data_IF_026887827385
#
_entry.id   IF_026887827385
#
_cell.length_a   1.000
_cell.length_b   1.000
_cell.length_c   1.000
_cell.angle_alpha   90.00
_cell.angle_beta   90.00
_cell.angle_gamma   90.00
#
_symmetry.space_group_name_H-M   'P 1'
#
loop_
_entity.id
_entity.type
_entity.pdbx_description
1 polymer ?
#
# COMPACT_ATOMS: atom_id res chain seq x y z
N UNK A 1 -7.75 -28.26 12.74
CA UNK A 1 -8.30 -27.57 11.91
C UNK A 1 -8.16 -26.11 12.09
N UNK A 2 -7.80 -25.15 13.11
CA UNK A 2 -7.59 -24.29 13.36
C UNK A 2 -6.79 -23.35 12.34
N UNK A 3 -5.11 -23.92 12.05
CA UNK A 3 -4.66 -22.86 11.35
C UNK A 3 -4.99 -22.96 9.68
N UNK A 4 -6.26 -23.35 9.31
CA UNK A 4 -6.47 -23.05 7.58
C UNK A 4 -7.08 -21.86 7.87
N UNK A 5 -8.38 -21.63 8.79
CA UNK A 5 -8.81 -20.46 9.12
C UNK A 5 -7.92 -18.87 9.28
N UNK A 6 -7.15 -19.04 10.06
CA UNK A 6 -6.23 -18.61 10.03
C UNK A 6 -5.42 -17.57 8.74
N UNK A 7 -5.03 -18.90 7.95
CA UNK A 7 -3.96 -18.54 6.86
C UNK A 7 -4.66 -17.78 6.05
N UNK A 8 -6.32 -17.80 5.96
CA UNK A 8 -7.61 -17.38 5.22
C UNK A 8 -7.57 -15.97 5.38
N UNK A 9 -7.92 -15.73 6.76
CA UNK A 9 -8.01 -13.96 6.91
C UNK A 9 -6.88 -13.21 6.86
N UNK A 10 -5.35 -14.17 7.02
CA UNK A 10 -3.76 -13.34 6.57
C UNK A 10 -3.98 -12.87 5.12
N UNK A 11 -4.54 -13.81 4.61
CA UNK A 11 -4.26 -13.52 3.01
C UNK A 11 -5.31 -12.40 2.45
N UNK A 12 -6.32 -12.33 3.28
CA UNK A 12 -7.44 -11.33 2.71
C UNK A 12 -7.15 -9.88 3.31
N UNK A 13 -6.35 -10.22 5.24
CA UNK A 13 -6.15 -9.08 5.59
C UNK A 13 -4.39 -8.04 4.44
N UNK A 14 -4.18 -9.45 4.14
CA UNK A 14 -2.65 -8.46 3.23
C UNK A 14 -3.25 -8.19 1.51
N UNK A 15 -3.99 -8.48 1.67
CA UNK A 15 -4.90 -8.42 -0.04
C UNK A 15 -5.28 -6.39 0.19
N UNK A 16 -5.94 -6.65 1.15
CA UNK A 16 -6.90 -5.27 1.76
C UNK A 16 -5.70 -4.24 2.11
N UNK A 17 -4.93 -4.81 2.74
CA UNK A 17 -3.98 -3.98 2.86
C UNK A 17 -3.10 -3.72 1.72
N UNK A 18 -2.65 -4.25 0.57
CA UNK A 18 -2.00 -3.43 -0.58
C UNK A 18 -2.70 -3.09 -1.38
N UNK A 19 -4.09 -3.69 -1.73
CA UNK A 19 -5.14 -2.77 -2.85
C UNK A 19 -6.11 -2.08 -2.30
N UNK A 20 -6.26 -1.96 -1.09
CA UNK A 20 -7.52 -0.57 -0.47
C UNK A 20 -6.33 0.30 0.33
N UNK A 21 -6.04 -0.02 1.34
CA UNK A 21 -5.43 0.58 2.32
C UNK A 21 -4.26 1.14 1.84
N UNK A 22 -2.89 0.80 1.47
CA UNK A 22 -2.18 1.44 1.03
C UNK A 22 -2.38 2.37 -0.64
N UNK A 23 -3.18 2.27 -1.54
CA UNK A 23 -3.61 3.01 -2.60
C UNK A 23 -4.65 3.99 -1.99
N UNK A 24 -5.29 3.85 -1.44
CA UNK A 24 -6.22 4.99 -0.55
C UNK A 24 -5.42 6.03 0.09
N UNK A 25 -4.63 5.72 1.23
CA UNK A 25 -3.75 6.21 1.59
C UNK A 25 -2.65 7.60 1.31
N UNK A 26 -2.37 7.34 0.09
CA UNK A 26 -1.36 7.14 -1.19
C UNK A 26 -2.41 8.69 -1.36
N UNK A 27 -3.61 7.96 -2.05
CA UNK A 27 -4.13 9.38 -2.53
C UNK A 27 -4.64 10.11 -1.78
N UNK A 28 -4.95 10.24 -0.40
CA UNK A 28 -5.34 11.17 0.79
C UNK A 28 -3.97 11.95 1.07
N UNK A 29 -2.80 11.40 1.21
CA UNK A 29 -2.05 11.95 1.06
C UNK A 29 -0.76 13.06 -0.02
N UNK A 30 -1.75 13.03 -0.53
CA UNK A 30 -1.16 14.05 -1.95
C UNK A 30 -0.03 12.92 -2.69
N UNK A 31 0.20 12.01 -2.80
CA UNK A 31 1.09 10.75 -3.13
C UNK A 31 2.56 10.85 -2.28
N UNK A 32 4.10 11.15 -3.41
CA UNK A 32 4.82 10.47 -2.68
C UNK A 32 5.33 11.88 -1.81
N UNK A 33 5.05 12.96 -1.56
CA UNK A 33 5.77 13.97 -0.37
C UNK A 33 5.54 13.28 1.00
N UNK A 34 4.86 12.93 1.64
CA UNK A 34 4.41 12.73 3.23
C UNK A 34 4.55 11.35 4.25
N UNK A 35 4.50 9.90 3.11
CA UNK A 35 4.61 9.09 3.67
C UNK A 35 4.75 7.51 3.55
N UNK A 36 5.41 7.97 2.09
CA UNK A 36 5.69 6.62 1.74
C UNK A 36 6.71 5.79 2.46
N UNK A 37 7.90 6.28 2.65
CA UNK A 37 8.95 5.51 3.61
C UNK A 37 7.83 4.79 5.29
N UNK A 38 7.30 5.35 5.68
CA UNK A 38 6.35 5.05 6.86
C UNK A 38 5.61 3.44 6.40
N UNK A 39 4.82 4.18 5.17
CA UNK A 39 4.27 2.77 4.65
C UNK A 39 5.10 1.39 3.91
N UNK A 40 6.30 1.67 3.76
CA UNK A 40 7.52 0.62 3.50
C UNK A 40 7.67 -0.47 4.76
N UNK A 41 8.03 0.54 6.04
CA UNK A 41 8.38 0.23 7.23
C UNK A 41 7.02 -0.39 7.76
N UNK A 42 5.81 -0.08 7.76
CA UNK A 42 4.99 -0.98 8.67
C UNK A 42 4.83 -2.11 7.76
N UNK A 43 4.51 -2.11 5.83
CA UNK A 43 4.04 -3.04 5.18
C UNK A 43 4.50 -4.42 5.31
N UNK A 44 6.36 -3.88 5.82
CA UNK A 44 7.52 -4.76 5.84
C UNK A 44 7.56 -5.54 7.61
N UNK A 45 6.84 -4.63 8.50
CA UNK A 45 6.75 -5.56 9.36
C UNK A 45 5.27 -6.02 9.57
N UNK A 46 4.46 -6.29 8.81
CA UNK A 46 3.36 -7.03 8.66
C UNK A 46 3.43 -8.36 8.04
N UNK A 47 4.28 -8.27 6.72
CA UNK A 47 5.16 -9.11 5.61
C UNK A 47 5.67 -10.31 6.62
N UNK A 48 6.71 -9.51 7.22
CA UNK A 48 7.81 -10.54 8.03
C UNK A 48 6.88 -11.09 9.02
N UNK A 49 6.13 -10.55 10.17
CA UNK A 49 4.68 -11.29 11.24
C UNK A 49 3.88 -12.93 10.45
N UNK A 50 3.72 -12.39 9.42
CA UNK A 50 2.40 -12.70 8.94
C UNK A 50 2.75 -14.05 7.95
N UNK A 51 4.02 -13.89 6.96
CA UNK A 51 4.27 -14.80 5.97
C UNK A 51 5.78 -15.38 6.61
N UNK A 52 6.23 -16.57 5.61
CA UNK A 52 6.88 -17.17 5.42
C UNK A 52 7.34 -17.73 4.41
N UNK A 53 8.73 -17.88 3.87
CA UNK A 53 9.58 -18.10 2.60
C UNK A 53 8.69 -17.81 1.63
N UNK A 54 8.44 -18.58 0.36
CA UNK A 54 8.04 -17.73 -0.89
C UNK A 54 7.30 -17.04 -1.12
N UNK A 55 5.98 -16.99 0.03
CA UNK A 55 5.00 -16.61 -0.29
C UNK A 55 5.08 -15.04 0.48
N UNK A 56 6.29 -14.77 1.65
CA UNK A 56 6.84 -13.73 1.49
C UNK A 56 7.09 -13.13 0.54
N UNK A 57 8.13 -13.17 -0.85
CA UNK A 57 8.62 -12.79 -1.45
C UNK A 57 7.85 -12.17 -2.81
N UNK A 58 6.66 -13.25 -3.09
CA UNK A 58 5.48 -12.91 -3.97
C UNK A 58 4.64 -11.60 -3.43
N UNK A 59 4.58 -11.77 -1.98
CA UNK A 59 3.66 -10.62 -1.04
C UNK A 59 4.60 -9.21 -1.69
N UNK A 60 5.97 -9.49 -1.23
CA UNK A 60 6.95 -7.95 -1.80
C UNK A 60 6.68 -7.91 -3.21
N UNK A 61 6.73 -8.74 -3.65
CA UNK A 61 6.54 -8.33 -5.27
C UNK A 61 5.24 -7.64 -5.47
N UNK A 62 4.08 -7.60 -5.34
CA UNK A 62 2.85 -7.61 -5.52
C UNK A 62 2.83 -6.25 -4.87
N UNK A 63 3.51 -5.90 -3.81
CA UNK A 63 3.44 -4.57 -2.98
C UNK A 63 4.75 -3.26 -3.88
N UNK A 64 5.92 -4.01 -4.33
CA UNK A 64 6.39 -3.25 -5.50
C UNK A 64 5.57 -2.75 -6.65
N UNK A 65 4.78 -4.12 -7.05
CA UNK A 65 4.19 -3.35 -8.58
C UNK A 65 2.83 -2.28 -8.23
N UNK A 66 2.48 -2.55 -6.61
CA UNK A 66 1.00 -1.43 -6.72
C UNK A 66 1.79 -0.16 -6.40
N UNK A 67 3.34 -0.05 -6.07
CA UNK A 67 4.00 1.34 -5.56
C UNK A 67 4.48 1.92 -7.38
N UNK A 68 4.81 0.72 -8.25
CA UNK A 68 5.10 1.07 -9.39
C UNK A 68 4.08 1.90 -10.43
N UNK A 69 3.04 1.48 -9.99
CA UNK A 69 1.22 1.27 -10.49
C UNK A 69 1.34 2.50 -10.07
N UNK A 70 1.38 3.21 -8.57
CA UNK A 70 0.94 4.06 -8.43
C UNK A 70 1.76 5.61 -8.50
N UNK A 71 3.10 5.17 -8.80
CA UNK A 71 4.24 6.17 -8.93
C UNK A 71 3.79 6.25 -10.62
N UNK A 72 3.83 5.55 -11.92
CA UNK A 72 3.37 5.69 -12.71
C UNK A 72 1.97 6.67 -13.37
N UNK A 73 1.18 6.05 -12.23
CA UNK A 73 -0.16 7.51 -12.58
C UNK A 73 -0.33 8.44 -12.19
N UNK A 74 1.15 8.83 -10.86
CA UNK A 74 1.13 10.05 -10.23
C UNK A 74 1.86 10.84 -11.26
N UNK A 75 3.18 10.18 -12.40
CA UNK A 75 3.89 10.88 -13.34
C UNK A 75 2.82 11.34 -14.71
N UNK A 76 1.90 10.26 -14.85
CA UNK A 76 1.07 10.66 -16.20
C UNK A 76 -0.20 11.15 -16.10
N UNK A 77 -0.56 11.47 -14.76
CA UNK A 77 -1.63 12.79 -14.48
C UNK A 77 -1.43 12.76 -13.12
N UNK A 78 -0.99 14.07 -13.00
CA UNK A 78 -0.60 14.93 -12.06
C UNK A 78 -2.02 15.85 -11.01
N UNK A 79 -2.62 15.70 -12.07
CA UNK A 79 -4.20 16.25 -11.44
C UNK A 79 -5.13 15.07 -10.68
N UNK A 80 -5.08 14.10 -11.14
CA UNK A 80 -5.43 13.08 -9.80
C UNK A 80 -4.95 13.04 -8.61
N UNK A 81 -3.57 13.50 -7.60
CA UNK A 81 -3.62 13.73 -6.71
C UNK A 81 -2.92 15.15 -5.95
N UNK A 82 -2.57 15.96 -7.17
CA UNK A 82 -2.60 17.22 -6.37
C UNK A 82 -3.64 17.74 -6.44
N UNK A 83 -4.89 17.80 -7.07
CA UNK A 83 -5.90 18.94 -6.83
C UNK A 83 -6.76 18.73 -5.51
N UNK A 84 -6.13 17.62 -4.67
CA UNK A 84 -6.81 17.47 -3.31
C UNK A 84 -5.90 18.54 -2.19
N UNK A 85 -4.40 18.67 -2.63
CA UNK A 85 -4.06 19.46 -1.86
C UNK A 85 -4.45 21.23 -1.60
N UNK A 86 -4.18 21.43 -3.40
CA UNK A 86 -4.43 22.99 -3.59
C UNK A 86 -5.81 23.04 -3.35
N UNK A 87 -7.25 22.55 -3.02
CA UNK A 87 -8.33 22.36 -2.67
C UNK A 87 -8.68 23.58 -1.10
N UNK A 88 -7.35 23.23 -0.20
CA UNK A 88 -7.34 23.56 0.98
C UNK A 88 -6.60 24.89 0.98
N UNK A 89 -7.33 25.79 1.23
CA UNK A 89 -6.56 27.07 1.02
C UNK A 89 -6.05 27.63 2.33
N UNK A 90 -4.59 27.84 2.84
CA UNK A 90 -3.49 27.83 3.53
C UNK A 90 -4.47 28.80 4.71
N UNK A 91 -5.35 28.00 5.86
CA UNK A 91 -5.72 28.53 6.71
C UNK A 91 -4.38 27.98 7.92
#
# INVERSE_FOLDING_TARGET
MYKKKYTLSVYLALIMLTFIFFPAMWVINGGTFGSIPYYLIVYSAFIAVLLKGFKRVLAIILFLGTIMALLYLNTNFPGLFMDMIQSYPDT
#
